data_IF_223083423782
#
_entry.id   IF_223083423782
#
_cell.length_a   1.000
_cell.length_b   1.000
_cell.length_c   1.000
_cell.angle_alpha   90.00
_cell.angle_beta   90.00
_cell.angle_gamma   90.00
#
_symmetry.space_group_name_H-M   'P 1'
#
loop_
_entity.id
_entity.type
_entity.pdbx_description
1 polymer ?
#
# COMPACT_ATOMS: atom_id res chain seq x y z
N UNK A 1 -25.44 -4.95 2.09
CA UNK A 1 -25.60 -6.03 3.69
C UNK A 1 -24.34 -5.54 4.33
N UNK A 2 -23.19 -6.10 3.89
CA UNK A 2 -21.60 -5.84 3.77
C UNK A 2 -21.27 -4.72 4.35
N UNK A 3 -21.59 -4.10 3.17
CA UNK A 3 -21.18 -2.53 3.36
C UNK A 3 -21.44 -1.84 4.51
N UNK A 4 -22.64 -1.49 4.45
CA UNK A 4 -23.30 -0.94 6.01
C UNK A 4 -22.99 -2.05 7.02
N UNK A 5 -22.39 -3.45 7.28
CA UNK A 5 -22.10 -3.79 8.10
C UNK A 5 -20.68 -3.64 9.01
N UNK A 6 -19.56 -3.27 7.87
CA UNK A 6 -18.23 -2.77 7.91
C UNK A 6 -18.94 -1.36 8.58
N UNK A 7 -19.57 -0.25 7.73
CA UNK A 7 -19.42 0.87 8.39
C UNK A 7 -20.00 0.95 9.67
N UNK A 8 -21.21 0.07 10.02
CA UNK A 8 -21.37 -0.04 11.41
C UNK A 8 -19.58 -0.35 12.60
N UNK A 9 -18.58 -1.77 11.44
CA UNK A 9 -17.62 -1.98 12.38
C UNK A 9 -16.54 -1.17 12.43
N UNK A 10 -16.48 -0.20 11.31
CA UNK A 10 -15.67 0.98 11.19
C UNK A 10 -15.74 2.12 12.54
N UNK A 11 -17.17 2.62 12.27
CA UNK A 11 -17.67 3.50 12.99
C UNK A 11 -17.56 3.11 14.26
N UNK A 12 -17.90 1.73 15.10
CA UNK A 12 -17.46 1.55 16.38
C UNK A 12 -16.46 1.28 17.07
N UNK A 13 -15.71 0.93 16.17
CA UNK A 13 -14.04 1.12 16.36
C UNK A 13 -13.00 2.30 16.51
N UNK A 14 -13.86 3.05 15.53
CA UNK A 14 -12.89 4.38 15.56
C UNK A 14 -13.33 5.09 16.21
N UNK A 15 -15.11 5.36 16.71
CA UNK A 15 -15.89 6.25 18.29
C UNK A 15 -14.99 5.51 18.67
N UNK A 16 -14.30 4.56 19.33
CA UNK A 16 -13.82 3.49 20.86
C UNK A 16 -12.16 4.13 20.57
N UNK A 17 -12.12 3.99 19.73
CA UNK A 17 -10.27 4.94 19.47
C UNK A 17 -10.05 6.13 20.12
N UNK A 18 -11.12 6.99 19.28
CA UNK A 18 -11.05 8.09 18.97
C UNK A 18 -11.23 9.09 19.88
N UNK A 19 -12.49 9.02 20.62
CA UNK A 19 -13.05 9.77 21.29
C UNK A 19 -12.89 9.67 23.17
N UNK A 20 -12.20 10.72 23.48
CA UNK A 20 -11.36 11.33 24.97
C UNK A 20 -12.29 10.52 25.63
N UNK A 21 -12.45 9.82 27.12
CA UNK A 21 -13.38 9.52 28.35
C UNK A 21 -13.96 10.66 28.85
N UNK A 22 -13.49 12.26 27.86
CA UNK A 22 -14.29 13.30 29.07
C UNK A 22 -15.59 12.70 28.34
N UNK A 23 -15.62 12.59 26.52
CA UNK A 23 -17.24 12.76 26.00
C UNK A 23 -17.30 11.33 25.99
N UNK A 24 -17.12 10.10 26.22
CA UNK A 24 -17.84 8.72 26.15
C UNK A 24 -17.62 8.10 27.42
N UNK A 25 -18.48 7.62 28.06
CA UNK A 25 -18.29 6.64 29.34
C UNK A 25 -17.18 5.47 29.26
N UNK A 26 -16.96 5.15 29.81
CA UNK A 26 -16.15 3.67 29.93
C UNK A 26 -16.75 2.64 29.80
N UNK A 27 -18.28 2.17 30.40
CA UNK A 27 -19.22 1.47 29.87
C UNK A 27 -19.71 1.46 28.09
N UNK A 28 -19.95 2.67 27.61
CA UNK A 28 -19.72 2.79 26.63
C UNK A 28 -18.66 2.36 25.63
N UNK A 29 -17.96 3.06 25.97
CA UNK A 29 -16.28 2.43 24.99
C UNK A 29 -16.22 1.07 25.31
N UNK A 30 -16.43 0.55 26.39
CA UNK A 30 -16.47 -1.08 26.45
C UNK A 30 -17.61 -1.75 25.51
N UNK A 31 -19.00 -1.07 25.45
CA UNK A 31 -19.76 -1.67 24.52
C UNK A 31 -19.58 -1.67 22.95
N UNK A 32 -18.92 -0.38 22.76
CA UNK A 32 -18.55 -0.43 21.10
C UNK A 32 -17.23 -1.08 20.92
N UNK A 33 -16.00 -1.40 22.06
CA UNK A 33 -15.24 -2.66 21.76
C UNK A 33 -15.85 -4.02 21.74
N UNK A 34 -16.49 -4.37 22.40
CA UNK A 34 -17.57 -5.88 22.39
C UNK A 34 -18.19 -5.37 20.83
N UNK A 35 -19.31 -4.54 20.34
CA UNK A 35 -19.31 -4.01 19.26
C UNK A 35 -18.32 -4.82 17.80
N UNK A 36 -17.52 -4.35 17.90
CA UNK A 36 -16.59 -3.75 16.94
C UNK A 36 -16.04 -5.70 16.74
N UNK A 37 -15.66 -6.40 17.87
CA UNK A 37 -15.38 -7.66 17.89
C UNK A 37 -16.09 -8.63 17.03
N UNK A 38 -17.88 -8.82 17.60
CA UNK A 38 -18.93 -9.38 17.06
C UNK A 38 -19.01 -8.87 15.41
N UNK A 39 -18.77 -7.90 15.17
CA UNK A 39 -18.91 -7.37 14.00
C UNK A 39 -17.50 -8.15 12.95
N UNK A 40 -16.23 -7.59 13.82
CA UNK A 40 -14.76 -8.16 13.14
C UNK A 40 -15.22 -9.92 12.68
N UNK A 41 -16.00 -10.37 13.31
CA UNK A 41 -15.57 -11.90 13.55
C UNK A 41 -17.01 -11.96 12.12
N UNK A 42 -17.84 -11.78 12.48
CA UNK A 42 -18.54 -11.87 11.43
C UNK A 42 -18.06 -11.77 10.17
N UNK A 43 -17.35 -10.54 9.59
CA UNK A 43 -16.88 -10.56 8.60
C UNK A 43 -15.74 -11.43 8.04
N UNK A 44 -14.56 -11.48 9.39
CA UNK A 44 -13.70 -12.69 9.39
C UNK A 44 -14.49 -14.02 8.72
N UNK A 45 -15.43 -14.24 9.36
CA UNK A 45 -16.57 -15.97 8.89
C UNK A 45 -16.66 -15.69 7.30
N UNK A 46 -16.71 -14.84 6.48
CA UNK A 46 -16.01 -14.84 5.03
C UNK A 46 -15.28 -15.09 4.50
N UNK A 47 -14.39 -14.59 5.02
CA UNK A 47 -13.16 -14.44 4.66
C UNK A 47 -13.01 -16.00 5.12
N UNK A 48 -12.97 -16.57 6.09
CA UNK A 48 -12.52 -18.10 6.12
C UNK A 48 -12.98 -18.90 5.34
N UNK A 49 -14.51 -18.98 4.78
CA UNK A 49 -15.27 -19.45 3.99
C UNK A 49 -14.36 -19.34 2.50
N UNK A 50 -14.48 -18.03 2.27
CA UNK A 50 -13.23 -17.70 0.82
C UNK A 50 -11.71 -18.87 1.04
N UNK A 51 -11.31 -18.53 2.18
CA UNK A 51 -10.07 -19.38 2.27
C UNK A 51 -10.48 -21.12 1.46
N UNK A 52 -11.15 -21.32 2.55
CA UNK A 52 -11.68 -23.03 2.61
C UNK A 52 -12.11 -23.59 0.87
N UNK A 53 -12.70 -22.73 0.44
CA UNK A 53 -12.57 -23.01 -1.13
C UNK A 53 -11.81 -23.13 -2.09
N UNK A 54 -10.88 -22.55 -1.93
CA UNK A 54 -9.84 -22.33 -2.72
C UNK A 54 -8.50 -21.59 -2.22
N UNK A 55 -7.64 -22.13 -1.45
CA UNK A 55 -7.08 -21.43 -0.32
C UNK A 55 -5.49 -21.29 -0.89
N UNK A 56 -5.12 -21.97 -2.30
CA UNK A 56 -3.90 -21.53 -3.46
C UNK A 56 -4.88 -20.47 -3.90
N UNK A 57 -5.90 -20.10 -4.71
CA UNK A 57 -6.28 -19.03 -5.55
C UNK A 57 -6.13 -17.90 -4.17
N UNK A 58 -6.74 -17.92 -3.04
CA UNK A 58 -6.93 -17.05 -2.22
C UNK A 58 -5.65 -16.62 -1.73
N UNK A 59 -4.46 -17.29 -1.12
CA UNK A 59 -3.22 -16.85 -1.10
C UNK A 59 -2.47 -15.80 -1.83
N UNK A 60 -2.93 -16.15 -3.20
CA UNK A 60 -1.97 -15.39 -4.57
C UNK A 60 -2.60 -13.57 -4.14
N UNK A 61 -3.96 -13.68 -3.89
CA UNK A 61 -4.42 -12.45 -4.12
C UNK A 61 -4.13 -11.25 -3.07
N UNK A 62 -3.41 -10.55 -2.65
CA UNK A 62 -2.48 -9.64 -1.89
C UNK A 62 -4.14 -9.02 -1.44
N UNK A 63 -4.99 -8.38 -1.79
CA UNK A 63 -6.22 -8.11 -1.61
C UNK A 63 -6.93 -8.90 -0.17
N UNK A 64 -7.13 -10.30 -0.48
CA UNK A 64 -7.48 -11.37 0.51
C UNK A 64 -6.49 -11.01 1.86
N UNK A 65 -5.63 -11.37 1.75
CA UNK A 65 -4.60 -11.29 2.91
C UNK A 65 -4.79 -9.69 4.01
N UNK A 66 -4.89 -8.91 3.07
CA UNK A 66 -5.20 -7.23 3.47
C UNK A 66 -6.42 -7.51 4.50
N UNK A 67 -7.44 -7.72 3.87
CA UNK A 67 -9.07 -8.13 4.52
C UNK A 67 -8.91 -8.49 5.90
N UNK A 68 -7.73 -9.63 5.76
CA UNK A 68 -8.09 -10.59 7.20
C UNK A 68 -7.34 -9.47 7.79
N UNK A 69 -5.98 -8.92 7.32
CA UNK A 69 -5.44 -8.40 8.61
C UNK A 69 -6.57 -6.88 8.93
N UNK A 70 -7.57 -6.76 8.13
CA UNK A 70 -7.54 -5.17 8.42
C UNK A 70 -9.22 -5.71 9.51
N UNK A 71 -9.02 -7.11 9.39
CA UNK A 71 -10.96 -7.55 10.62
C UNK A 71 -9.86 -8.44 11.86
N UNK A 72 -8.57 -8.91 11.80
CA UNK A 72 -7.70 -9.66 12.93
C UNK A 72 -6.99 -8.59 13.24
N UNK A 73 -6.92 -7.67 13.12
CA UNK A 73 -6.34 -6.66 13.77
C UNK A 73 -6.74 -5.68 14.67
N UNK A 74 -8.23 -5.26 14.18
CA UNK A 74 -8.77 -4.58 15.27
C UNK A 74 -9.69 -5.55 16.35
N UNK A 75 -10.37 -6.56 16.21
CA UNK A 75 -10.43 -7.77 16.87
C UNK A 75 -9.56 -7.95 17.82
N UNK A 76 -8.32 -7.95 17.97
CA UNK A 76 -7.14 -8.32 18.48
C UNK A 76 -7.37 -7.32 19.32
N UNK A 77 -7.25 -5.61 19.49
CA UNK A 77 -6.68 -4.72 19.80
C UNK A 77 -8.02 -4.32 20.84
N UNK A 78 -9.35 -4.73 20.38
CA UNK A 78 -10.61 -4.38 20.87
C UNK A 78 -10.70 -5.28 21.93
N UNK A 79 -9.83 -6.76 21.91
CA UNK A 79 -9.98 -7.98 23.11
C UNK A 79 -8.76 -7.45 24.04
N UNK A 80 -7.62 -6.86 23.52
CA UNK A 80 -6.33 -6.13 24.40
C UNK A 80 -6.88 -5.25 25.60
N UNK A 81 -7.20 -4.98 24.67
CA UNK A 81 -7.63 -3.51 25.08
C UNK A 81 -8.92 -3.45 26.56
N UNK A 82 -9.36 -4.42 26.56
CA UNK A 82 -10.47 -5.11 26.87
C UNK A 82 -10.06 -5.63 28.43
N UNK A 83 -8.81 -6.35 28.36
CA UNK A 83 -8.11 -7.40 29.44
C UNK A 83 -7.34 -6.20 29.82
N UNK A 84 -6.81 -4.80 29.43
CA UNK A 84 -5.57 -4.29 29.89
C UNK A 84 -5.82 -2.96 29.60
N UNK A 85 -6.07 -1.92 31.19
CA UNK A 85 -6.36 -0.65 31.06
C UNK A 85 -5.01 0.37 30.44
N UNK A 86 -3.99 -0.33 29.75
CA UNK A 86 -2.58 0.14 29.26
C UNK A 86 -2.34 0.93 28.64
N UNK A 87 -1.61 1.71 28.63
CA UNK A 87 -1.42 2.72 27.37
C UNK A 87 -0.36 1.93 26.57
N UNK A 88 0.17 1.48 26.31
CA UNK A 88 0.62 0.50 25.44
C UNK A 88 0.09 0.13 24.00
N UNK A 89 -1.35 0.67 23.76
CA UNK A 89 -2.35 0.08 22.75
C UNK A 89 -2.71 1.11 21.98
N UNK A 90 -1.55 2.36 22.06
CA UNK A 90 -1.59 3.45 21.28
C UNK A 90 -1.10 3.52 19.52
N UNK A 91 -0.05 2.69 19.47
CA UNK A 91 0.40 2.23 17.75
C UNK A 91 -0.66 1.16 17.54
N UNK A 92 -1.24 0.26 18.43
CA UNK A 92 -1.86 -0.88 17.77
C UNK A 92 -3.10 -0.35 17.21
N UNK A 93 -3.76 0.86 18.31
CA UNK A 93 -5.14 1.59 17.66
C UNK A 93 -4.85 2.10 16.37
N UNK A 94 -3.71 3.34 16.96
CA UNK A 94 -3.51 3.76 15.04
C UNK A 94 -3.52 3.15 13.71
N UNK A 95 -2.82 1.95 13.52
CA UNK A 95 -2.73 0.75 12.93
C UNK A 95 -3.92 0.13 12.67
N UNK A 96 -4.70 -0.12 13.68
CA UNK A 96 -6.35 -0.50 13.21
C UNK A 96 -7.51 0.51 12.78
N UNK A 97 -6.97 1.82 12.58
CA UNK A 97 -7.75 2.49 12.08
C UNK A 97 -7.43 2.62 11.02
N UNK A 98 -5.75 2.62 10.85
CA UNK A 98 -5.71 2.94 9.32
C UNK A 98 -6.02 1.93 8.28
N UNK A 99 -5.94 0.38 8.62
CA UNK A 99 -6.52 -0.62 8.25
C UNK A 99 -7.82 -0.60 7.89
N UNK A 100 -8.61 -0.45 8.66
CA UNK A 100 -10.14 -0.10 8.67
C UNK A 100 -10.46 0.91 7.46
N UNK A 101 -9.53 1.94 7.54
CA UNK A 101 -9.95 3.41 6.65
C UNK A 101 -9.35 2.90 5.21
N UNK A 102 -8.37 1.91 5.10
CA UNK A 102 -7.85 1.72 3.69
C UNK A 102 -8.92 0.43 3.40
N UNK A 103 -9.53 -0.69 4.17
CA UNK A 103 -10.26 -1.52 3.80
C UNK A 103 -11.69 -0.73 3.17
N UNK A 104 -12.29 0.45 4.40
CA UNK A 104 -13.54 1.04 3.59
C UNK A 104 -12.99 1.98 2.14
N UNK A 105 -11.90 2.47 1.56
CA UNK A 105 -11.31 2.68 0.23
C UNK A 105 -11.76 1.87 -0.56
N UNK A 106 -11.67 0.36 -0.20
CA UNK A 106 -11.56 -0.85 -1.14
C UNK A 106 -12.63 -1.00 -1.84
N UNK A 107 -14.10 -0.49 -0.86
CA UNK A 107 -15.55 -0.87 -1.46
C UNK A 107 -15.76 0.10 -2.60
N UNK A 108 -15.07 1.60 -2.88
CA UNK A 108 -15.11 2.04 -3.80
C UNK A 108 -14.72 1.23 -5.32
N UNK A 109 -13.87 0.41 -5.24
CA UNK A 109 -13.84 -0.55 -6.53
C UNK A 109 -14.95 -1.07 -6.96
N UNK A 110 -16.03 -0.96 -6.64
CA UNK A 110 -17.47 -1.60 -7.06
C UNK A 110 -18.37 -0.59 -8.34
N UNK A 111 -18.00 0.91 -7.47
CA UNK A 111 -18.43 1.82 -8.23
C UNK A 111 -18.11 2.34 -9.64
N UNK A 112 -18.26 2.47 -10.93
CA UNK A 112 -17.90 2.71 -12.25
C UNK A 112 -16.81 4.11 -12.06
N UNK A 113 -17.51 4.58 -11.16
CA UNK A 113 -16.78 6.11 -11.18
C UNK A 113 -15.24 6.10 -10.64
N UNK A 114 -15.12 5.07 -9.36
CA UNK A 114 -13.83 4.99 -8.43
C UNK A 114 -13.45 3.64 -9.21
N UNK A 115 -14.01 2.87 -9.83
CA UNK A 115 -13.26 1.80 -10.29
C UNK A 115 -12.18 1.33 -11.34
N UNK A 116 -12.82 2.06 -12.17
CA UNK A 116 -11.73 2.50 -13.14
C UNK A 116 -10.41 2.83 -12.77
N UNK A 117 -10.43 3.79 -11.58
CA UNK A 117 -8.93 4.24 -11.13
C UNK A 117 -8.14 3.17 -10.68
N UNK A 118 -9.11 2.31 -9.64
CA UNK A 118 -8.41 1.72 -8.97
C UNK A 118 -7.90 -0.03 -10.37
N UNK A 119 -8.82 0.48 -10.90
CA UNK A 119 -8.00 -0.78 -12.13
C UNK A 119 -6.89 -0.11 -12.62
N UNK A 120 -7.21 0.53 -13.09
CA UNK A 120 -5.54 1.49 -13.55
C UNK A 120 -4.49 1.25 -12.07
N UNK A 121 -5.03 2.11 -11.09
CA UNK A 121 -3.37 1.33 -10.09
C UNK A 121 -3.20 -0.05 -9.71
N UNK A 122 -4.53 -0.98 -9.85
CA UNK A 122 -4.06 -2.56 -9.80
C UNK A 122 -3.28 -2.90 -10.95
N UNK A 123 -3.47 -2.73 -12.19
CA UNK A 123 -2.68 -3.24 -13.47
C UNK A 123 -1.40 -2.71 -13.07
N UNK A 124 -0.87 -0.84 -13.44
CA UNK A 124 0.16 -0.46 -13.01
C UNK A 124 1.14 -1.26 -11.89
N UNK A 125 0.29 -1.49 -10.88
CA UNK A 125 1.05 -2.24 -9.88
C UNK A 125 1.52 -3.47 -10.18
N UNK A 126 0.86 -3.82 -10.56
CA UNK A 126 1.47 -5.52 -11.29
C UNK A 126 2.65 -5.55 -12.25
N UNK A 127 2.75 -4.48 -13.05
CA UNK A 127 3.63 -4.31 -14.28
C UNK A 127 5.00 -3.66 -13.39
N UNK A 128 4.52 -2.91 -12.51
CA UNK A 128 5.91 -2.11 -11.65
C UNK A 128 7.01 -3.02 -10.53
N UNK A 129 5.88 -4.39 -10.13
CA UNK A 129 6.41 -4.92 -8.60
C UNK A 129 7.93 -5.50 -9.61
N UNK A 130 8.64 -5.70 -10.72
CA UNK A 130 10.14 -6.26 -10.62
C UNK A 130 10.76 -4.86 -10.76
N UNK A 131 10.57 -3.81 -10.92
CA UNK A 131 11.16 -2.49 -10.90
C UNK A 131 11.75 -1.95 -9.28
N UNK A 132 10.28 -2.22 -8.42
CA UNK A 132 10.64 -1.88 -6.94
C UNK A 132 11.37 -2.90 -6.21
N UNK A 133 11.42 -4.01 -6.52
CA UNK A 133 12.96 -5.16 -6.13
C UNK A 133 14.12 -4.66 -6.74
N UNK A 134 14.11 -4.20 -7.86
CA UNK A 134 15.39 -3.92 -8.24
C UNK A 134 15.79 -2.67 -7.34
N UNK A 135 14.91 -1.77 -7.05
CA UNK A 135 15.01 -0.09 -6.55
C UNK A 135 15.44 -0.59 -5.00
N UNK A 136 14.64 -1.72 -4.73
CA UNK A 136 15.07 -1.80 -2.93
C UNK A 136 16.28 -2.71 -2.85
N UNK A 137 17.07 -3.86 -3.26
CA UNK A 137 18.04 -4.31 -3.44
C UNK A 137 19.05 -3.01 -4.28
N UNK A 138 18.81 -1.96 -4.52
CA UNK A 138 20.14 -1.05 -4.89
C UNK A 138 20.25 -0.31 -3.74
N UNK A 139 18.67 0.10 -3.03
CA UNK A 139 18.65 0.69 -1.59
C UNK A 139 19.56 0.19 -0.46
N UNK A 140 19.45 -1.20 -0.69
CA UNK A 140 19.73 -1.95 0.42
C UNK A 140 21.58 -1.75 0.26
N UNK A 141 21.89 -1.90 -0.65
CA UNK A 141 23.00 -2.32 -1.14
C UNK A 141 23.96 -0.83 -0.57
N UNK A 142 23.01 0.40 -1.20
CA UNK A 142 23.54 1.73 -0.35
C UNK A 142 23.78 1.98 0.97
N UNK A 143 23.01 1.36 1.76
CA UNK A 143 22.28 1.59 2.90
C UNK A 143 23.68 0.99 3.54
N UNK A 144 24.01 -0.39 3.30
CA UNK A 144 25.14 -1.18 3.68
C UNK A 144 26.67 -0.40 2.96
N UNK A 145 26.64 -0.10 2.13
CA UNK A 145 27.81 0.70 2.09
C UNK A 145 28.17 2.14 3.26
N UNK A 146 27.19 2.70 2.95
CA UNK A 146 27.00 4.13 3.99
C UNK A 146 26.70 3.56 5.55
N UNK A 147 26.54 2.46 5.67
CA UNK A 147 26.60 1.65 7.40
C UNK A 147 27.95 1.53 7.38
N UNK A 148 28.76 0.85 6.81
CA UNK A 148 30.22 0.86 6.92
C UNK A 148 31.04 2.20 6.73
N UNK A 149 30.45 2.77 5.72
CA UNK A 149 31.85 4.16 6.25
C UNK A 149 31.52 4.44 7.49
N UNK A 150 30.15 4.94 8.00
CA UNK A 150 29.74 5.83 8.56
C UNK A 150 29.12 5.12 10.13
N UNK A 151 29.39 3.56 10.31
CA UNK A 151 29.24 3.24 11.79
C UNK A 151 30.58 3.44 12.75
N UNK A 152 30.04 4.00 13.80
CA UNK A 152 31.04 4.45 15.07
C UNK A 152 31.79 3.18 14.99
N UNK A 153 33.16 3.32 15.41
CA UNK A 153 34.26 2.17 15.32
C UNK A 153 34.51 2.38 16.99
N UNK A 154 34.38 3.49 17.79
CA UNK A 154 34.65 3.19 18.85
C UNK A 154 33.22 2.70 19.59
N UNK A 155 33.30 2.20 21.25
CA UNK A 155 32.68 2.04 21.90
C UNK A 155 31.98 3.57 22.57
N UNK A 156 30.49 3.62 21.95
CA UNK A 156 30.11 4.86 23.16
C UNK A 156 28.20 4.46 24.01
N UNK A 157 28.29 5.59 24.66
CA UNK A 157 27.02 5.13 25.23
C UNK A 157 26.39 7.14 25.18
N UNK A 158 24.87 6.87 24.83
CA UNK A 158 24.16 7.81 24.44
C UNK A 158 23.83 8.98 25.90
N UNK A 159 23.99 7.97 27.35
CA UNK A 159 23.96 8.55 28.51
C UNK A 159 25.51 9.12 28.99
N UNK A 160 26.47 8.90 28.70
CA UNK A 160 27.87 9.44 28.97
C UNK A 160 28.78 9.69 27.84
N UNK A 161 29.57 11.26 28.33
CA UNK A 161 30.00 11.58 27.25
C UNK A 161 31.36 10.91 27.07
N UNK A 162 31.60 10.44 25.84
CA UNK A 162 32.39 9.78 25.01
C UNK A 162 33.48 10.64 24.70
N UNK A 163 35.30 10.52 24.99
CA UNK A 163 35.74 11.72 24.50
C UNK A 163 36.74 10.67 23.81
N UNK A 164 36.68 10.47 22.33
CA UNK A 164 37.42 9.83 21.88
C UNK A 164 37.68 10.42 20.62
N UNK A 165 38.50 10.03 19.30
CA UNK A 165 38.43 10.88 17.96
C UNK A 165 37.95 9.64 16.88
N UNK A 166 37.07 9.42 17.21
CA UNK A 166 36.22 8.42 16.12
C UNK A 166 35.39 9.65 15.80
N UNK A 167 35.28 9.95 14.14
CA UNK A 167 34.39 10.70 13.72
C UNK A 167 32.82 10.80 13.58
N UNK A 168 32.91 9.14 13.56
CA UNK A 168 31.37 8.68 13.60
C UNK A 168 30.73 8.89 14.60
N UNK A 169 31.37 8.57 16.03
CA UNK A 169 30.79 8.63 17.09
C UNK A 169 29.90 9.92 17.64
N UNK A 170 28.60 10.00 17.81
CA UNK A 170 27.50 10.69 18.15
C UNK A 170 28.15 11.71 18.40
N UNK A 171 28.31 11.89 19.70
CA UNK A 171 29.12 12.70 20.94
C UNK A 171 29.95 13.64 19.85
N UNK A 172 30.92 13.68 19.00
CA UNK A 172 31.76 14.24 17.55
C UNK A 172 30.51 14.85 16.56
N UNK A 173 29.46 14.53 16.50
CA UNK A 173 28.40 14.94 15.50
C UNK A 173 27.72 15.89 16.04
N UNK A 174 27.06 15.60 17.16
CA UNK A 174 26.13 16.56 17.63
C UNK A 174 26.52 18.08 17.97
N UNK A 175 25.52 19.23 17.59
CA UNK A 175 25.57 20.31 17.81
C UNK A 175 26.69 20.89 19.00
N UNK A 176 27.75 21.40 19.12
CA UNK A 176 28.16 22.15 20.10
C UNK A 176 28.19 23.68 19.81
N UNK A 177 27.79 24.22 21.13
CA UNK A 177 27.99 25.72 21.07
C UNK A 177 29.11 25.99 22.28
N UNK A 178 29.89 27.20 21.24
CA UNK A 178 30.70 28.18 22.13
C UNK A 178 30.34 29.35 22.54
N UNK A 179 30.53 30.13 23.98
CA UNK A 179 30.79 31.45 24.02
C UNK A 179 31.34 32.22 23.47
N UNK A 180 30.35 33.32 23.06
CA UNK A 180 30.80 34.45 21.98
C UNK A 180 30.72 35.35 23.15
N UNK A 181 31.80 36.10 23.59
CA UNK A 181 31.99 37.27 24.22
C UNK A 181 31.45 38.87 23.73
N UNK A 182 31.47 39.66 24.83
CA UNK A 182 31.05 40.85 23.95
C UNK A 182 31.95 41.95 23.16
N UNK A 183 32.96 41.74 23.45
CA UNK A 183 34.52 41.88 22.72
C UNK A 183 34.24 41.61 21.03
N UNK A 184 33.66 40.36 20.85
CA UNK A 184 33.71 39.51 19.87
C UNK A 184 34.63 38.25 19.92
N UNK A 185 35.73 38.17 20.59
CA UNK A 185 36.05 36.57 20.95
C UNK A 185 35.21 36.00 21.52
N UNK A 186 35.62 34.42 20.55
CA UNK A 186 34.74 32.99 21.03
C UNK A 186 35.69 32.53 21.67
N UNK A 187 35.19 32.12 22.84
CA UNK A 187 35.90 30.66 23.74
C UNK A 187 36.13 29.62 23.04
N UNK A 188 37.32 29.03 23.10
CA UNK A 188 37.84 27.52 22.74
C UNK A 188 37.49 26.52 22.92
N UNK A 189 36.95 26.47 24.08
CA UNK A 189 36.54 25.75 25.04
C UNK A 189 34.29 25.57 24.41
N UNK A 190 34.23 23.91 24.19
CA UNK A 190 32.52 23.95 24.07
C UNK A 190 31.67 24.21 25.74
N UNK A 191 30.83 25.27 25.24
CA UNK A 191 30.20 25.75 27.13
C UNK A 191 28.85 24.93 26.89
N UNK A 192 28.37 24.30 25.41
CA UNK A 192 27.02 23.26 25.92
C UNK A 192 27.31 22.66 24.71
N UNK A 193 26.93 21.43 25.06
CA UNK A 193 26.46 19.91 24.07
C UNK A 193 25.38 19.26 23.96
N UNK A 194 24.74 19.23 22.44
CA UNK A 194 23.67 19.08 22.78
C UNK A 194 24.04 16.92 22.95
N UNK A 195 23.27 16.43 23.98
CA UNK A 195 22.79 14.84 24.14
C UNK A 195 22.57 14.37 22.57
N UNK A 196 23.39 13.49 22.30
CA UNK A 196 23.09 12.63 21.11
C UNK A 196 21.69 11.41 20.94
N UNK A 197 21.19 11.31 20.19
CA UNK A 197 20.03 10.47 20.46
C UNK A 197 20.01 9.41 19.44
N UNK A 198 19.18 8.57 19.15
CA UNK A 198 19.00 7.21 17.98
C UNK A 198 18.95 7.82 17.06
N UNK A 199 18.92 9.39 16.33
CA UNK A 199 19.12 9.97 14.99
C UNK A 199 19.98 10.32 14.92
N UNK A 200 20.83 10.84 15.87
CA UNK A 200 22.02 11.69 15.55
C UNK A 200 22.96 11.26 14.58
N UNK A 201 23.35 9.55 14.51
CA UNK A 201 23.92 8.77 13.51
C UNK A 201 23.03 7.64 13.47
N UNK A 202 22.19 7.79 12.59
CA UNK A 202 21.35 6.80 11.79
C UNK A 202 21.70 5.49 10.99
N UNK A 203 23.38 5.25 10.80
CA UNK A 203 24.66 4.43 10.99
C UNK A 203 24.59 3.49 11.70
N UNK A 204 24.56 3.50 13.05
CA UNK A 204 25.01 2.86 13.82
C UNK A 204 24.12 1.39 13.98
N UNK A 205 23.28 1.26 13.76
CA UNK A 205 22.44 -0.15 13.25
C UNK A 205 22.13 -0.30 12.36
N UNK A 206 21.90 -1.04 10.93
CA UNK A 206 21.56 -1.38 10.29
C UNK A 206 20.22 -0.77 9.83
N UNK A 207 19.08 -0.93 10.31
CA UNK A 207 17.78 -0.98 10.28
C UNK A 207 17.65 0.63 10.63
N UNK A 208 18.29 1.89 10.89
CA UNK A 208 18.06 2.84 11.05
C UNK A 208 18.86 3.34 9.88
N UNK A 209 19.87 2.85 8.94
CA UNK A 209 20.62 3.09 7.91
C UNK A 209 19.85 2.70 6.99
N UNK A 210 18.74 1.85 6.94
CA UNK A 210 18.05 1.63 5.95
C UNK A 210 17.02 2.72 5.77
N UNK A 211 16.33 2.76 6.67
CA UNK A 211 15.71 4.05 6.80
C UNK A 211 16.34 5.78 6.94
N UNK A 212 17.45 5.48 6.61
CA UNK A 212 18.07 6.67 6.33
C UNK A 212 17.88 7.01 4.54
N UNK A 213 18.71 5.87 4.20
CA UNK A 213 18.11 5.48 2.73
C UNK A 213 17.10 6.06 2.02
N UNK A 214 15.82 5.64 3.00
CA UNK A 214 14.87 5.69 2.65
C UNK A 214 14.38 7.02 2.32
N UNK A 215 14.61 7.83 3.40
CA UNK A 215 14.69 9.49 3.58
C UNK A 215 15.21 10.52 2.53
N UNK A 216 16.52 10.11 2.13
CA UNK A 216 17.20 10.25 0.64
C UNK A 216 16.44 10.40 -0.25
N UNK A 217 15.89 9.17 -0.26
CA UNK A 217 15.15 8.83 -1.89
C UNK A 217 13.73 9.72 -1.64
N UNK A 218 13.11 9.92 -0.53
CA UNK A 218 12.17 11.40 -0.54
C UNK A 218 12.86 12.62 -0.47
N UNK A 219 13.84 12.78 -0.86
CA UNK A 219 14.70 13.79 -0.58
C UNK A 219 15.39 14.54 0.66
N UNK A 220 15.23 13.62 1.23
CA UNK A 220 15.50 14.25 3.10
C UNK A 220 17.05 13.48 3.07
N UNK A 221 18.29 14.57 3.24
CA UNK A 221 19.40 14.96 3.13
C UNK A 221 19.48 14.66 4.80
N UNK A 222 18.94 15.09 5.87
CA UNK A 222 19.79 15.61 6.97
C UNK A 222 20.31 14.38 7.65
N UNK A 223 20.21 12.55 7.41
CA UNK A 223 20.58 12.11 7.92
C UNK A 223 21.99 11.85 7.38
N UNK A 224 22.75 12.47 6.56
CA UNK A 224 23.78 12.18 5.62
C UNK A 224 24.63 13.78 5.81
N UNK A 225 23.53 15.13 6.65
CA UNK A 225 24.36 16.65 6.50
C UNK A 225 25.32 16.70 8.02
N UNK A 226 25.36 15.66 8.60
CA UNK A 226 26.23 15.52 9.75
C UNK A 226 27.94 16.09 9.30
N UNK A 227 28.03 15.15 8.06
CA UNK A 227 29.76 15.34 8.12
C UNK A 227 30.16 15.97 7.11
N UNK A 228 31.13 16.77 7.52
CA UNK A 228 31.79 17.95 6.81
C UNK A 228 32.39 16.41 5.33
N UNK A 229 32.24 17.41 4.30
CA UNK A 229 32.25 16.82 2.94
C UNK A 229 33.71 17.28 2.55
N UNK A 230 34.39 17.95 3.05
CA UNK A 230 35.13 17.81 2.18
C UNK A 230 36.83 17.15 3.22
N UNK A 231 36.24 17.02 4.28
CA UNK A 231 37.00 15.43 5.18
C UNK A 231 36.75 14.36 4.96
N UNK A 232 35.68 13.92 3.99
CA UNK A 232 35.26 12.40 4.00
C UNK A 232 34.98 12.48 2.39
N UNK A 233 35.98 12.52 1.29
CA UNK A 233 36.13 12.66 0.24
C UNK A 233 34.76 11.82 -0.64
N UNK A 234 35.17 9.98 0.18
CA UNK A 234 34.67 8.95 -0.14
C UNK A 234 32.95 8.73 0.19
N UNK A 235 32.64 9.94 1.50
CA UNK A 235 31.03 10.18 1.68
C UNK A 235 30.91 10.81 0.27
N UNK A 236 30.72 12.10 0.36
CA UNK A 236 30.64 12.92 -0.89
C UNK A 236 31.02 12.04 -2.38
N UNK A 237 31.38 11.37 -2.75
CA UNK A 237 31.63 10.14 -3.38
C UNK A 237 30.02 9.52 -3.58
N UNK A 238 30.28 8.98 -2.33
CA UNK A 238 28.58 7.99 -2.70
C UNK A 238 27.77 8.39 -2.37
N UNK A 239 27.35 10.08 -2.16
CA UNK A 239 26.01 10.89 -1.98
C UNK A 239 25.82 10.87 -3.77
N UNK A 240 27.21 11.49 -4.11
CA UNK A 240 26.65 11.85 -5.32
C UNK A 240 26.48 10.85 -6.55
N UNK A 241 26.84 9.57 -5.91
CA UNK A 241 26.88 8.51 -7.27
C UNK A 241 24.70 7.63 -7.04
N UNK A 242 25.03 8.13 -5.06
CA UNK A 242 23.79 7.53 -4.94
C UNK A 242 22.47 8.23 -5.53
N UNK A 243 22.90 9.58 -5.19
CA UNK A 243 21.95 10.69 -6.49
C UNK A 243 21.59 10.82 -7.58
N UNK A 244 22.80 10.59 -8.34
CA UNK A 244 22.91 10.35 -9.57
C UNK A 244 22.11 9.41 -10.04
N UNK A 245 22.12 8.18 -9.82
CA UNK A 245 21.53 6.66 -9.95
C UNK A 245 20.62 6.50 -9.84
N UNK A 246 19.53 6.89 -8.18
CA UNK A 246 18.75 6.51 -7.71
C UNK A 246 17.81 7.92 -7.91
N UNK A 247 17.94 9.53 -7.94
CA UNK A 247 17.13 10.51 -7.88
C UNK A 247 16.80 11.07 -9.42
N UNK A 248 18.24 11.14 -9.80
CA UNK A 248 18.16 11.43 -11.00
C UNK A 248 17.76 10.23 -12.22
N UNK A 249 18.54 8.95 -12.43
CA UNK A 249 17.59 8.35 -13.27
C UNK A 249 16.46 7.16 -12.90
N UNK A 250 16.88 6.62 -11.85
CA UNK A 250 16.09 5.53 -11.46
C UNK A 250 14.71 6.21 -10.91
N UNK A 251 14.26 7.07 -10.20
CA UNK A 251 12.97 7.61 -10.17
C UNK A 251 12.44 8.71 -11.44
N UNK A 252 13.54 8.98 -12.36
CA UNK A 252 12.16 9.43 -13.92
C UNK A 252 12.56 8.46 -14.25
N UNK A 253 13.09 6.64 -14.35
CA UNK A 253 12.75 5.95 -15.35
C UNK A 253 11.85 4.93 -14.55
N UNK A 254 11.31 5.35 -13.44
CA UNK A 254 10.50 4.84 -12.86
C UNK A 254 8.78 5.46 -13.12
N UNK A 255 8.75 7.32 -13.25
CA UNK A 255 7.73 7.84 -13.67
C UNK A 255 7.44 7.43 -14.89
N UNK A 256 8.64 7.08 -16.10
CA UNK A 256 8.70 6.74 -17.58
C UNK A 256 7.65 5.61 -17.63
N UNK A 257 8.46 4.69 -16.62
CA UNK A 257 7.14 2.99 -16.75
C UNK A 257 6.08 3.35 -16.20
N UNK A 258 5.54 4.19 -15.58
CA UNK A 258 4.44 4.15 -15.01
C UNK A 258 3.51 4.99 -16.26
N UNK A 259 3.87 6.25 -16.76
CA UNK A 259 3.09 6.32 -18.39
C UNK A 259 2.90 6.11 -18.99
N UNK A 260 3.93 4.83 -19.46
CA UNK A 260 3.77 3.40 -20.68
C UNK A 260 2.55 2.41 -19.58
N UNK A 261 2.91 2.20 -19.08
CA UNK A 261 2.16 0.97 -18.13
C UNK A 261 0.50 1.68 -17.95
N UNK A 262 0.06 2.81 -17.96
CA UNK A 262 -0.96 3.59 -17.73
C UNK A 262 -1.58 3.92 -19.22
N UNK A 263 -0.78 3.74 -20.18
CA UNK A 263 -0.89 3.81 -21.33
C UNK A 263 -1.59 3.17 -21.85
N UNK A 264 -1.01 1.84 -21.74
CA UNK A 264 -1.35 -0.10 -22.23
C UNK A 264 -2.76 -0.56 -22.01
N UNK A 265 -3.37 -0.07 -20.76
CA UNK A 265 -4.40 -1.00 -20.92
C UNK A 265 -6.05 -0.18 -21.17
N UNK A 266 -6.50 -0.88 -21.46
CA UNK A 266 -7.98 -0.30 -21.79
C UNK A 266 -8.66 -0.24 -20.03
N UNK A 267 -8.76 0.59 -19.72
CA UNK A 267 -9.37 0.77 -18.40
C UNK A 267 -10.49 0.63 -18.13
N UNK A 268 -11.31 0.50 -19.13
CA UNK A 268 -13.03 -0.18 -18.83
C UNK A 268 -12.63 -1.22 -18.51
N UNK A 269 -12.10 -2.26 -19.61
CA UNK A 269 -11.89 -3.36 -19.92
C UNK A 269 -11.71 -4.53 -18.22
N UNK A 270 -10.51 -3.65 -18.24
CA UNK A 270 -10.26 -4.01 -16.76
C UNK A 270 -10.90 -3.91 -15.62
N UNK A 271 -11.85 -2.68 -15.20
CA UNK A 271 -12.31 -2.57 -14.59
C UNK A 271 -13.59 -3.16 -14.75
N UNK A 272 -13.97 -3.73 -15.72
CA UNK A 272 -15.56 -4.57 -15.88
C UNK A 272 -15.13 -5.76 -15.53
N UNK A 273 -13.71 -6.18 -15.83
CA UNK A 273 -13.08 -7.58 -15.18
C UNK A 273 -13.33 -7.74 -13.67
N UNK A 274 -12.66 -6.71 -12.95
CA UNK A 274 -12.84 -6.80 -11.36
C UNK A 274 -13.82 -6.41 -11.03
N UNK A 275 -15.03 -5.81 -11.65
CA UNK A 275 -16.52 -5.96 -11.40
C UNK A 275 -17.00 -7.20 -11.35
N UNK A 276 -16.52 -7.97 -12.36
CA UNK A 276 -17.06 -9.02 -12.35
C UNK A 276 -16.60 -10.18 -11.68
N UNK A 277 -15.28 -10.31 -11.05
CA UNK A 277 -14.69 -10.99 -10.24
C UNK A 277 -15.44 -10.48 -8.62
N UNK A 278 -15.73 -9.27 -8.47
CA UNK A 278 -16.35 -9.08 -7.24
C UNK A 278 -17.56 -9.49 -7.28
N UNK A 279 -18.51 -9.50 -8.35
CA UNK A 279 -19.87 -9.75 -8.10
C UNK A 279 -19.93 -11.56 -7.99
N UNK A 280 -18.92 -12.00 -9.14
CA UNK A 280 -18.97 -13.43 -8.44
C UNK A 280 -18.64 -14.21 -7.18
N UNK A 281 -17.74 -12.88 -6.16
CA UNK A 281 -17.16 -13.23 -4.58
C UNK A 281 -18.19 -13.34 -3.93
N UNK A 282 -19.19 -11.82 -4.41
CA UNK A 282 -20.43 -11.50 -3.61
C UNK A 282 -21.51 -13.37 -3.90
N UNK A 283 -21.69 -13.33 -4.91
CA UNK A 283 -22.43 -14.35 -4.60
C UNK A 283 -22.15 -15.75 -4.78
N UNK A 284 -20.47 -15.88 -4.73
CA UNK A 284 -20.49 -17.73 -3.83
C UNK A 284 -20.16 -17.11 -2.16
N UNK A 285 -19.67 -16.45 -1.78
CA UNK A 285 -19.50 -16.47 -0.50
C UNK A 285 -19.62 -15.24 0.55
N UNK A 286 -20.73 -14.90 -0.31
CA UNK A 286 -21.34 -13.45 0.71
C UNK A 286 -23.13 -13.89 0.76
N UNK A 287 -23.72 -14.21 -0.12
CA UNK A 287 -25.24 -14.95 -0.37
C UNK A 287 -25.46 -15.97 0.60
N UNK A 288 -26.61 -15.72 0.58
CA UNK A 288 -26.90 -17.05 1.67
C UNK A 288 -28.05 -17.77 0.44
N UNK A 289 -27.61 -19.57 0.71
CA UNK A 289 -28.34 -20.27 -0.35
C UNK A 289 -29.84 -19.93 -0.59
N UNK A 290 -30.44 -19.20 0.33
CA UNK A 290 -32.26 -18.89 -0.28
C UNK A 290 -32.06 -17.78 -1.47
N UNK A 291 -30.85 -16.52 -0.78
CA UNK A 291 -31.00 -15.43 -1.43
C UNK A 291 -30.27 -15.47 -3.26
N UNK A 292 -29.24 -16.45 -3.55
CA UNK A 292 -29.29 -17.24 -4.81
C UNK A 292 -30.54 -18.13 -5.50
N UNK A 293 -31.67 -18.33 -5.25
CA UNK A 293 -32.06 -18.77 -5.85
C UNK A 293 -33.50 -17.62 -5.85
N UNK A 294 -33.21 -16.42 -6.10
CA UNK A 294 -34.01 -15.62 -6.07
C UNK A 294 -34.71 -15.23 -7.46
N UNK A 295 -35.25 -15.81 -8.30
CA UNK A 295 -35.47 -15.12 -9.99
C UNK A 295 -35.44 -13.66 -10.12
N UNK A 296 -35.45 -12.35 -8.98
CA UNK A 296 -35.45 -11.14 -9.48
C UNK A 296 -33.93 -10.89 -9.29
N UNK A 297 -32.93 -11.04 -8.83
CA UNK A 297 -31.56 -11.25 -8.49
C UNK A 297 -30.62 -12.18 -9.75
N UNK A 298 -31.37 -13.45 -10.05
CA UNK A 298 -30.41 -14.54 -11.02
C UNK A 298 -31.57 -14.76 -12.14
N UNK A 299 -31.60 -13.84 -13.04
CA UNK A 299 -32.48 -14.12 -13.86
C UNK A 299 -32.01 -15.04 -14.61
N UNK A 300 -33.43 -15.89 -15.45
CA UNK A 300 -32.52 -17.13 -16.63
C UNK A 300 -32.26 -16.12 -17.76
N UNK A 301 -32.96 -15.21 -18.20
CA UNK A 301 -32.01 -14.59 -19.50
C UNK A 301 -31.95 -13.11 -19.05
N UNK A 302 -30.50 -12.95 -19.81
CA UNK A 302 -30.25 -11.39 -19.04
C UNK A 302 -29.73 -10.60 -21.23
N UNK A 303 -30.64 -9.80 -20.75
CA UNK A 303 -30.49 -8.87 -22.00
C UNK A 303 -28.88 -7.86 -22.47
N UNK A 304 -28.50 -7.92 -23.18
CA UNK A 304 -27.92 -7.08 -23.40
C UNK A 304 -27.73 -6.30 -24.50
N UNK A 305 -27.51 -4.90 -24.58
CA UNK A 305 -28.12 -3.77 -25.87
C UNK A 305 -26.77 -3.42 -26.21
N UNK A 306 -26.24 -3.79 -27.57
CA UNK A 306 -25.40 -3.12 -27.97
C UNK A 306 -25.74 -2.01 -29.38
N UNK A 307 -24.48 -1.69 -29.44
CA UNK A 307 -24.41 0.03 -30.46
C UNK A 307 -24.44 -0.96 -31.40
N UNK A 308 -25.64 -0.96 -33.05
CA UNK A 308 -25.57 -1.62 -33.75
C UNK A 308 -24.51 -1.24 -34.75
N UNK A 309 -23.67 0.41 -34.86
CA UNK A 309 -22.44 0.47 -35.79
C UNK A 309 -21.35 -0.09 -35.22
N UNK A 310 -21.03 0.09 -33.90
CA UNK A 310 -19.94 -0.58 -32.98
C UNK A 310 -19.94 -1.65 -33.34
N UNK A 311 -20.77 -2.39 -32.95
CA UNK A 311 -21.02 -4.03 -33.28
C UNK A 311 -20.97 -4.02 -34.92
N UNK A 312 -21.23 -3.95 -35.73
CA UNK A 312 -20.91 -4.00 -37.39
C UNK A 312 -19.41 -3.10 -37.52
N UNK A 313 -18.79 -3.02 -36.79
CA UNK A 313 -17.25 -2.52 -36.87
C UNK A 313 -16.34 -3.51 -36.68
N UNK A 314 -16.81 -4.07 -35.13
CA UNK A 314 -15.88 -4.98 -34.46
C UNK A 314 -16.14 -6.16 -34.77
N UNK A 315 -17.04 -6.55 -35.76
CA UNK A 315 -17.45 -7.86 -36.59
C UNK A 315 -16.17 -7.71 -37.43
N UNK A 316 -16.74 -6.90 -38.41
CA UNK A 316 -15.77 -6.62 -39.56
C UNK A 316 -14.31 -7.08 -39.46
N UNK A 317 -13.78 -5.80 -38.20
CA UNK A 317 -12.41 -5.91 -37.58
C UNK A 317 -12.21 -7.88 -37.36
N UNK A 318 -12.95 -8.19 -36.47
CA UNK A 318 -12.83 -9.72 -36.25
C UNK A 318 -12.64 -11.04 -37.29
N UNK A 319 -13.43 -10.21 -38.21
CA UNK A 319 -13.30 -10.68 -40.20
C UNK A 319 -12.26 -10.65 -40.33
N UNK A 320 -11.44 -9.56 -40.54
CA UNK A 320 -10.20 -9.08 -41.26
C UNK A 320 -9.08 -9.78 -40.75
N UNK A 321 -9.08 -10.11 -39.01
CA UNK A 321 -8.24 -10.97 -38.28
C UNK A 321 -8.43 -12.31 -38.08
N UNK A 322 -9.30 -12.86 -38.86
CA UNK A 322 -9.48 -14.56 -39.17
C UNK A 322 -9.94 -15.02 -37.78
N UNK A 323 -10.72 -14.38 -36.72
CA UNK A 323 -11.09 -14.41 -35.20
C UNK A 323 -12.63 -15.05 -35.51
N UNK A 324 -12.96 -14.42 -36.24
CA UNK A 324 -14.77 -14.57 -36.53
C UNK A 324 -15.47 -15.94 -36.76
N UNK A 325 -14.04 -16.83 -37.27
CA UNK A 325 -14.67 -18.42 -37.69
C UNK A 325 -14.70 -19.43 -36.99
N UNK A 326 -14.78 -18.85 -35.66
CA UNK A 326 -14.60 -20.39 -34.32
C UNK A 326 -15.88 -21.26 -35.00
N UNK A 327 -15.37 -22.29 -34.03
CA UNK A 327 -17.05 -23.08 -34.13
C UNK A 327 -18.25 -23.18 -33.05
N UNK A 328 -18.15 -22.68 -32.22
CA UNK A 328 -18.76 -21.95 -31.22
C UNK A 328 -19.91 -20.75 -31.67
N UNK A 329 -20.93 -21.13 -31.36
CA UNK A 329 -22.18 -20.43 -31.97
C UNK A 329 -22.75 -19.93 -33.36
N UNK A 330 -22.10 -20.64 -34.35
CA UNK A 330 -22.52 -20.73 -35.44
C UNK A 330 -23.35 -19.95 -35.98
N UNK A 331 -24.60 -20.39 -35.72
CA UNK A 331 -26.16 -20.12 -35.79
C UNK A 331 -26.43 -18.95 -35.58
N UNK A 332 -26.27 -18.25 -34.25
CA UNK A 332 -26.36 -17.17 -33.31
C UNK A 332 -25.23 -16.16 -34.11
N UNK A 333 -24.05 -16.68 -35.03
CA UNK A 333 -23.53 -15.08 -35.54
C UNK A 333 -23.93 -15.37 -36.52
N UNK A 334 -24.48 -16.49 -37.89
CA UNK A 334 -25.15 -16.20 -38.81
C UNK A 334 -26.78 -15.31 -38.80
N UNK A 335 -27.40 -15.60 -37.44
CA UNK A 335 -28.41 -14.06 -37.32
C UNK A 335 -28.29 -13.43 -36.77
N UNK A 336 -26.65 -12.52 -36.30
CA UNK A 336 -26.32 -11.94 -35.91
C UNK A 336 -25.78 -10.91 -37.57
N UNK A 337 -25.27 -11.40 -38.34
CA UNK A 337 -24.62 -10.92 -39.36
C UNK A 337 -25.95 -10.60 -40.17
N UNK A 338 -26.90 -11.13 -40.44
CA UNK A 338 -27.81 -10.99 -41.09
C UNK A 338 -28.79 -10.08 -40.38
N UNK A 339 -28.89 -9.90 -39.01
CA UNK A 339 -29.56 -8.32 -38.52
C UNK A 339 -28.89 -7.32 -38.91
N UNK A 340 -27.20 -7.63 -38.60
CA UNK A 340 -26.71 -6.37 -38.57
C UNK A 340 -26.24 -5.84 -40.36
N UNK A 341 -26.67 -6.79 -41.26
CA UNK A 341 -26.67 -6.48 -42.93
C UNK A 341 -25.24 -6.47 -43.00
N UNK A 342 -24.01 -7.52 -42.40
CA UNK A 342 -22.78 -7.67 -42.85
C UNK A 342 -22.83 -8.51 -43.60
N UNK A 343 -22.03 -8.25 -45.24
CA UNK A 343 -21.77 -9.99 -46.56
C UNK A 343 -20.70 -10.36 -46.02
N UNK A 344 -20.45 -11.71 -45.34
CA UNK A 344 -19.62 -12.51 -44.77
C UNK A 344 -20.26 -14.09 -45.57
N UNK A 345 -19.18 -14.62 -45.88
CA UNK A 345 -19.16 -16.01 -46.62
C UNK A 345 -18.74 -16.91 -45.64
N UNK A 346 -19.78 -17.50 -44.84
CA UNK A 346 -19.97 -18.90 -43.88
C UNK A 346 -18.77 -20.04 -44.63
N UNK A 347 -18.52 -20.02 -45.73
CA UNK A 347 -18.00 -21.00 -46.64
C UNK A 347 -16.70 -20.70 -47.50
N UNK A 348 -16.09 -21.41 -46.09
CA UNK A 348 -14.18 -21.97 -46.26
C UNK A 348 -14.37 -22.72 -45.35
#
# INVERSE_FOLDING_TARGET
>A
MIWIGFMALLGCFTAAATFPQQYINEEIQNQLLIASIILGFIHLSFEVRHFIYNPIKWAHDFWNIFDVIAYVLPIYTSIHWLQTNETNLIPLLSFSCLFLDIKFLLFFRAIEYFGIYFAIIISVAKQIVPFLVVLLIIIISFAHAFYILLTPRSIFSFDELTNNNDPNNPWNIVSSYYQIFKNGTIDTHQFLIQQPNGNTNMFNDFRTSLFAMYLSLTGDSSALSNWSYTDNPSLAILIVLFSLLIVVYLMNLFIGLLNNAIEKDNDRVSYLMQKAEILAEIELFYLLPHQRRWNSWFPEVIYYYANVDMTRKKIKELIDDNEWDSNEFIELKQILIKKLNIKHNFNK
#
